data_IF_997427217243
#
_entry.id   IF_997427217243
#
_cell.length_a   1.000
_cell.length_b   1.000
_cell.length_c   1.000
_cell.angle_alpha   90.00
_cell.angle_beta   90.00
_cell.angle_gamma   90.00
#
_symmetry.space_group_name_H-M   'P 1'
#
loop_
_entity.id
_entity.type
_entity.pdbx_description
1 polymer ?
#
# COMPACT_ATOMS: atom_id res chain seq x y z
N UNK A 1 -2.51 -7.49 -2.50
CA UNK A 1 -1.70 -8.27 -2.58
C UNK A 1 -0.80 -8.38 -1.32
N UNK A 2 0.21 -7.27 -1.53
CA UNK A 2 1.38 -6.89 -1.03
C UNK A 2 1.09 -7.47 0.49
N UNK A 3 0.17 -6.61 1.13
CA UNK A 3 -0.06 -6.86 2.53
C UNK A 3 -0.64 -7.90 3.26
N UNK A 4 -1.07 -9.30 2.04
CA UNK A 4 -1.92 -10.15 2.40
C UNK A 4 -1.21 -11.54 2.32
N UNK A 5 0.44 -11.57 1.23
CA UNK A 5 1.29 -12.61 0.68
C UNK A 5 2.78 -12.23 0.89
N UNK A 6 3.33 -10.72 0.84
CA UNK A 6 4.95 -10.10 0.72
C UNK A 6 5.31 -9.70 2.20
N UNK A 7 4.34 -8.33 2.38
CA UNK A 7 4.81 -7.74 3.63
C UNK A 7 3.98 -7.93 4.73
N UNK A 8 2.95 -8.97 5.15
CA UNK A 8 2.39 -9.56 6.19
C UNK A 8 2.99 -8.83 7.47
N UNK A 9 3.82 -9.01 7.96
CA UNK A 9 4.62 -8.78 9.17
C UNK A 9 4.40 -7.04 9.48
N UNK A 10 4.84 -6.02 8.55
CA UNK A 10 5.03 -5.11 8.42
C UNK A 10 3.62 -4.89 8.98
N UNK A 11 2.82 -4.94 7.87
CA UNK A 11 1.21 -4.57 7.99
C UNK A 11 0.28 -5.04 9.52
N UNK A 12 1.02 -6.23 9.99
CA UNK A 12 0.77 -6.80 10.94
C UNK A 12 0.80 -6.02 12.58
N UNK A 13 1.98 -4.88 12.59
CA UNK A 13 2.47 -3.59 13.47
C UNK A 13 2.08 -2.41 13.37
N UNK A 14 2.04 -2.27 11.78
CA UNK A 14 1.66 -0.93 11.25
C UNK A 14 -0.19 -0.78 11.78
N UNK A 15 -0.16 0.74 12.32
CA UNK A 15 -1.65 1.22 12.61
C UNK A 15 -1.82 1.84 11.16
N UNK A 16 -2.93 1.00 10.33
CA UNK A 16 -3.49 1.90 9.37
C UNK A 16 -4.91 2.55 9.56
N UNK A 17 -5.29 2.83 10.73
CA UNK A 17 -6.55 3.39 11.19
C UNK A 17 -6.17 4.89 10.34
N UNK A 18 -4.87 5.61 10.71
CA UNK A 18 -4.76 6.54 9.84
C UNK A 18 -5.06 6.85 8.30
N UNK A 19 -5.23 5.49 7.70
CA UNK A 19 -6.36 5.56 6.58
C UNK A 19 -7.57 5.75 5.97
N UNK A 20 -8.14 5.65 7.37
CA UNK A 20 -10.02 5.16 7.13
C UNK A 20 -10.54 6.55 6.74
N UNK A 21 -10.61 7.21 6.06
CA UNK A 21 -11.24 8.70 5.33
C UNK A 21 -12.20 8.67 6.56
N UNK A 22 -13.52 7.40 6.52
CA UNK A 22 -14.75 7.38 7.03
C UNK A 22 -14.31 7.88 8.96
N UNK A 23 -13.20 7.03 9.45
CA UNK A 23 -12.90 7.79 10.50
C UNK A 23 -12.38 9.30 10.66
N UNK A 24 -11.79 9.35 9.80
CA UNK A 24 -10.89 10.46 10.19
C UNK A 24 -12.07 11.71 9.80
N UNK A 25 -13.18 11.25 8.91
CA UNK A 25 -14.60 12.45 8.44
C UNK A 25 -15.25 12.59 9.88
N UNK A 26 -15.71 11.62 10.48
CA UNK A 26 -16.07 11.65 11.25
C UNK A 26 -15.53 12.25 13.11
N UNK A 27 -14.27 12.33 13.06
CA UNK A 27 -13.54 13.40 14.31
C UNK A 27 -13.55 14.68 13.80
N UNK A 28 -13.56 14.63 12.48
CA UNK A 28 -13.33 16.35 11.64
C UNK A 28 -14.91 16.99 12.09
N UNK A 29 -16.40 16.39 11.73
CA UNK A 29 -17.35 16.49 11.80
C UNK A 29 -17.58 16.88 13.42
N UNK A 30 -17.37 15.78 14.31
CA UNK A 30 -17.52 16.20 15.55
C UNK A 30 -17.10 17.41 16.34
N UNK A 31 -15.59 17.40 15.48
CA UNK A 31 -15.17 18.77 15.96
C UNK A 31 -15.07 19.98 15.58
N UNK A 32 -16.86 19.97 14.44
CA UNK A 32 -17.40 21.32 14.35
C UNK A 32 -16.52 21.66 12.68
N UNK A 33 -16.49 20.91 12.11
CA UNK A 33 -15.64 20.74 10.88
C UNK A 33 -16.51 20.89 9.43
N UNK A 34 -16.87 21.62 8.82
CA UNK A 34 -17.72 21.56 7.51
C UNK A 34 -16.80 21.03 6.26
N UNK A 35 -17.09 19.86 5.79
CA UNK A 35 -16.71 19.29 4.76
C UNK A 35 -17.17 19.67 3.53
N UNK A 36 -16.41 20.77 2.56
CA UNK A 36 -17.34 21.14 1.49
C UNK A 36 -17.27 19.77 0.21
N UNK A 37 -16.27 19.30 -0.11
CA UNK A 37 -16.20 18.50 -0.88
C UNK A 37 -14.94 17.60 -0.67
N UNK A 38 -15.24 16.09 -1.51
CA UNK A 38 -15.00 14.81 -1.26
C UNK A 38 -14.70 14.70 -1.93
N UNK A 39 -13.23 13.61 -2.51
CA UNK A 39 -12.59 13.43 -3.50
C UNK A 39 -11.41 12.75 -3.56
N UNK A 40 -11.47 11.55 -4.32
CA UNK A 40 -10.20 10.57 -4.08
C UNK A 40 -8.71 11.42 -4.65
N UNK A 41 -7.83 11.61 -3.70
CA UNK A 41 -6.00 11.57 -4.21
C UNK A 41 -5.75 10.58 -3.62
N UNK A 42 -5.36 9.99 -5.48
CA UNK A 42 -4.03 9.13 -5.68
C UNK A 42 -2.68 10.13 -4.84
N UNK A 43 -2.47 9.73 -4.26
CA UNK A 43 -1.10 9.96 -3.55
C UNK A 43 -0.08 8.70 -3.24
N UNK A 44 1.03 9.33 -3.83
CA UNK A 44 2.56 8.47 -4.01
C UNK A 44 3.04 8.61 -2.66
N UNK A 45 3.74 7.60 -2.62
CA UNK A 45 4.16 6.31 -3.06
C UNK A 45 3.00 4.91 -2.68
N UNK A 46 2.83 4.53 -4.05
CA UNK A 46 2.39 2.99 -3.82
C UNK A 46 3.07 2.33 -3.04
N UNK A 47 3.42 1.42 -2.63
CA UNK A 47 3.64 0.19 -2.09
C UNK A 47 4.09 -0.52 -3.00
N UNK A 48 3.31 -0.55 -3.86
CA UNK A 48 3.29 -1.53 -5.01
C UNK A 48 3.87 -0.66 -6.47
N UNK A 49 3.94 0.12 -6.42
CA UNK A 49 4.44 1.36 -7.81
C UNK A 49 5.91 1.07 -7.32
N UNK A 50 6.90 0.87 -5.87
CA UNK A 50 8.07 0.85 -5.88
C UNK A 50 9.04 -0.28 -5.78
N UNK A 51 8.27 -1.41 -5.90
CA UNK A 51 9.14 -3.20 -6.09
C UNK A 51 9.43 -3.36 -7.28
N UNK A 52 10.36 -3.61 -7.41
CA UNK A 52 10.57 -3.80 -8.56
C UNK A 52 9.87 -5.43 -9.18
N UNK A 53 9.69 -5.59 -10.15
CA UNK A 53 9.34 -7.43 -10.21
C UNK A 53 9.69 -8.33 -10.04
N UNK A 54 11.33 -8.18 -10.01
CA UNK A 54 12.17 -9.39 -9.28
C UNK A 54 12.22 -9.75 -8.02
N UNK A 55 11.90 -8.36 -6.84
CA UNK A 55 11.78 -8.62 -5.87
C UNK A 55 10.14 -9.04 -5.54
N UNK A 56 9.17 -8.67 -6.22
CA UNK A 56 8.28 -9.35 -5.63
C UNK A 56 8.21 -11.38 -6.20
N UNK A 57 8.81 -11.57 -7.09
CA UNK A 57 9.08 -13.16 -7.32
C UNK A 57 9.98 -13.52 -6.16
N UNK A 58 11.25 -13.30 -5.92
CA UNK A 58 11.43 -13.15 -4.99
C UNK A 58 11.28 -13.88 -3.43
N UNK A 59 10.37 -12.86 -3.33
CA UNK A 59 10.14 -13.21 -2.20
C UNK A 59 8.75 -13.78 -2.07
N UNK A 60 7.96 -14.15 -3.46
CA UNK A 60 7.24 -15.07 -3.43
C UNK A 60 8.05 -16.64 -3.48
N UNK A 61 9.56 -16.73 -3.36
CA UNK A 61 10.15 -17.81 -3.64
C UNK A 61 10.56 -18.66 -5.04
N UNK A 62 9.60 -18.00 -5.90
CA UNK A 62 10.17 -18.32 -7.49
C UNK A 62 11.18 -18.05 -7.64
N UNK A 63 12.08 -18.60 -8.16
CA UNK A 63 13.96 -19.06 -8.59
C UNK A 63 13.25 -19.32 -10.00
N UNK A 64 13.67 -18.35 -11.01
CA UNK A 64 13.45 -18.60 -11.99
C UNK A 64 14.93 -17.40 -12.94
N UNK A 65 15.90 -17.96 -13.70
CA UNK A 65 17.24 -17.64 -14.44
C UNK A 65 16.36 -16.60 -15.25
N UNK A 66 15.35 -16.98 -16.34
CA UNK A 66 15.59 -16.60 -17.07
C UNK A 66 14.10 -15.40 -16.91
N UNK A 67 13.69 -15.31 -15.70
CA UNK A 67 12.66 -14.09 -15.28
C UNK A 67 13.23 -13.04 -14.54
N UNK A 68 14.63 -13.49 -13.64
CA UNK A 68 15.28 -12.67 -13.61
C UNK A 68 16.03 -11.75 -14.36
N UNK A 69 16.76 -12.38 -15.35
CA UNK A 69 17.32 -11.71 -16.41
C UNK A 69 16.38 -10.72 -17.40
N UNK A 70 14.85 -11.30 -17.38
CA UNK A 70 14.23 -10.39 -17.92
C UNK A 70 13.79 -8.99 -17.40
N UNK A 71 13.54 -9.22 -16.00
CA UNK A 71 13.31 -7.94 -15.34
C UNK A 71 14.69 -7.22 -14.42
N UNK A 72 15.64 -7.29 -14.93
CA UNK A 72 16.52 -6.69 -14.26
C UNK A 72 17.43 -5.86 -15.51
N UNK A 73 16.68 -4.63 -15.52
CA UNK A 73 17.18 -3.42 -16.26
C UNK A 73 17.89 -2.61 -15.48
#
# INVERSE_FOLDING_TARGET
MRKLVIDRDFFATHDEGWTDIGRIRRILEAAGVEIIDQGVLDTPPWPDTVMPANEVLKRLGIRSRQLEEQFTG
#
